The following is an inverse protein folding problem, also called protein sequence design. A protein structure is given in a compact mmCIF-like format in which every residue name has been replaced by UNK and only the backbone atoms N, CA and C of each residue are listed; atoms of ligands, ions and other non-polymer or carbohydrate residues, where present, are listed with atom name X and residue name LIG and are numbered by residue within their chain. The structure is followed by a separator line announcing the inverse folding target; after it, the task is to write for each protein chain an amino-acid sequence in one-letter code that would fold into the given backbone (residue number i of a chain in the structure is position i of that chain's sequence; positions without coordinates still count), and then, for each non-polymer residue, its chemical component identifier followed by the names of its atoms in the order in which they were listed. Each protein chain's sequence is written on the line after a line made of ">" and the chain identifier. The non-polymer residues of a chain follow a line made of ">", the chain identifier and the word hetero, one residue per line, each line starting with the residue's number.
data_IF_663555253360
#
_entry.id   IF_663555253360
#
_cell.length_a   1.000
_cell.length_b   1.000
_cell.length_c   1.000
_cell.angle_alpha   90.00
_cell.angle_beta   90.00
_cell.angle_gamma   90.00
#
_symmetry.space_group_name_H-M   'P 1'
#
loop_
_entity.id
_entity.type
_entity.pdbx_description
1 polymer ?
#
# COMPACT_ATOMS: atom_id res chain seq x y z
N UNK A 1 -15.79 1.58 7.95
CA UNK A 1 -15.20 2.46 7.59
C UNK A 1 -14.17 1.82 7.03
N UNK A 2 -13.96 2.61 5.39
CA UNK A 2 -12.82 2.21 4.93
C UNK A 2 -11.42 3.16 4.88
N UNK A 3 -9.94 2.06 5.09
CA UNK A 3 -9.02 2.89 4.97
C UNK A 3 -8.23 2.20 4.02
N UNK A 4 -6.67 2.91 3.25
CA UNK A 4 -6.36 2.77 2.69
C UNK A 4 -5.02 2.65 3.58
N UNK A 5 -3.74 1.53 3.32
CA UNK A 5 -2.59 1.20 3.70
C UNK A 5 -1.91 1.30 2.50
N UNK A 6 -1.08 2.58 2.46
CA UNK A 6 0.13 2.24 1.24
C UNK A 6 1.10 2.42 1.52
N UNK A 7 2.32 1.13 0.99
CA UNK A 7 3.42 0.90 1.44
C UNK A 7 4.26 2.08 0.62
N UNK A 8 4.78 1.86 1.77
CA UNK A 8 6.42 3.46 0.80
C UNK A 8 7.72 2.16 1.12
N UNK A 9 8.48 2.46 -0.29
CA UNK A 9 9.24 1.93 -0.39
C UNK A 9 10.99 2.09 -1.04
N UNK A 10 12.11 2.07 -0.91
CA UNK A 10 13.08 2.10 -2.00
C UNK A 10 13.28 1.32 -2.57
N UNK A 11 12.73 1.60 -4.36
CA UNK A 11 13.35 0.69 -5.26
C UNK A 11 14.57 0.63 -5.34
N UNK A 12 15.50 1.39 -5.09
CA UNK A 12 17.20 1.33 -5.65
C UNK A 12 17.55 -0.08 -4.91
N UNK A 13 16.71 -1.36 -3.74
CA UNK A 13 17.39 -2.23 -3.45
C UNK A 13 17.29 -3.45 -4.43
N UNK A 14 18.22 -4.46 -4.02
CA UNK A 14 18.11 -5.75 -4.89
C UNK A 14 17.45 -6.46 -4.28
N UNK A 15 16.99 -6.24 -2.53
CA UNK A 15 16.09 -6.91 -2.01
C UNK A 15 14.72 -7.91 -2.27
N UNK A 16 14.68 -9.09 -2.42
CA UNK A 16 13.76 -9.83 -2.96
C UNK A 16 12.92 -10.68 -2.07
N UNK A 17 11.25 -10.60 -1.93
CA UNK A 17 10.84 -11.18 -0.99
C UNK A 17 11.18 -12.83 -1.11
N UNK A 18 11.20 -13.72 0.08
CA UNK A 18 11.78 -15.16 0.42
C UNK A 18 10.42 -15.79 0.13
N UNK A 19 10.48 -16.70 0.11
CA UNK A 19 9.54 -17.49 -0.30
C UNK A 19 8.95 -17.74 1.17
N UNK A 20 9.28 -17.92 2.41
CA UNK A 20 8.97 -18.07 3.33
C UNK A 20 7.70 -16.75 3.81
N UNK A 21 8.72 -15.19 3.63
CA UNK A 21 7.80 -14.44 3.61
C UNK A 21 6.50 -14.34 2.45
N UNK A 22 6.85 -14.57 0.92
CA UNK A 22 5.43 -14.94 0.17
C UNK A 22 4.70 -15.54 1.12
N UNK A 23 4.92 -16.72 1.07
CA UNK A 23 3.89 -18.03 2.40
C UNK A 23 3.28 -16.98 3.59
N UNK A 24 3.40 -16.32 4.25
CA UNK A 24 3.01 -16.02 5.62
C UNK A 24 2.33 -14.75 5.19
N UNK A 25 2.82 -13.89 4.03
CA UNK A 25 1.51 -12.79 3.54
C UNK A 25 0.74 -13.48 2.78
N UNK A 26 0.77 -14.58 2.06
CA UNK A 26 -0.38 -14.90 1.31
C UNK A 26 -1.58 -16.02 2.65
N UNK A 27 -1.09 -16.45 3.56
CA UNK A 27 -1.88 -17.00 4.69
C UNK A 27 -2.15 -15.99 5.36
N UNK A 28 -1.95 -14.52 5.61
CA UNK A 28 -2.45 -12.94 6.44
C UNK A 28 -3.62 -12.58 5.04
N UNK A 29 -3.17 -12.31 4.07
CA UNK A 29 -4.52 -12.06 3.02
C UNK A 29 -5.35 -12.64 2.96
N UNK A 30 -5.17 -14.34 2.92
CA UNK A 30 -6.68 -15.20 2.92
C UNK A 30 -7.14 -15.18 4.13
N UNK A 31 -6.74 -15.00 5.58
CA UNK A 31 -7.48 -14.95 6.39
C UNK A 31 -7.88 -13.27 6.80
N UNK A 32 -7.66 -12.87 5.94
CA UNK A 32 -8.17 -11.42 6.67
C UNK A 32 -9.16 -10.97 5.22
N UNK A 33 -9.14 -11.65 4.03
CA UNK A 33 -10.05 -11.58 3.65
C UNK A 33 -11.50 -12.59 3.49
N UNK A 34 -11.48 -13.36 3.97
CA UNK A 34 -12.45 -14.27 4.93
C UNK A 34 -13.08 -14.00 5.93
N UNK A 35 -12.69 -13.09 6.62
CA UNK A 35 -13.16 -11.82 7.68
C UNK A 35 -13.84 -10.90 7.29
N UNK A 36 -13.78 -10.72 5.77
CA UNK A 36 -14.23 -9.34 5.42
C UNK A 36 -13.79 -7.84 5.86
N UNK A 37 -11.85 -8.30 6.38
CA UNK A 37 -11.61 -7.07 6.62
C UNK A 37 -10.30 -6.47 5.60
N UNK A 38 -9.91 -7.37 4.59
CA UNK A 38 -9.86 -7.42 3.29
C UNK A 38 -10.36 -6.74 2.37
N UNK A 39 -10.05 -6.22 1.52
CA UNK A 39 -10.67 -5.74 0.34
C UNK A 39 -10.47 -5.76 -0.82
N UNK A 40 -9.31 -5.30 -0.62
CA UNK A 40 -8.60 -5.25 -2.02
C UNK A 40 -6.95 -5.35 -1.30
N UNK A 41 -5.72 -5.42 -2.22
CA UNK A 41 -4.74 -5.32 -1.89
C UNK A 41 -4.30 -5.62 -3.46
N UNK A 42 -2.75 -5.00 -3.58
CA UNK A 42 -2.16 -5.23 -4.51
C UNK A 42 -0.61 -4.82 -4.73
N UNK A 43 0.05 -5.31 -5.09
CA UNK A 43 1.82 -4.97 -5.33
C UNK A 43 1.97 -4.05 -6.95
N UNK A 44 2.75 -2.62 -6.73
CA UNK A 44 2.65 -2.07 -7.89
C UNK A 44 3.72 -2.46 -8.52
N UNK A 45 3.81 -2.21 -9.95
CA UNK A 45 4.61 -2.60 -11.05
C UNK A 45 6.10 -1.23 -10.55
N UNK A 46 7.56 -1.49 -10.81
CA UNK A 46 8.25 -0.64 -10.62
C UNK A 46 7.80 0.69 -11.38
N UNK A 47 8.56 1.52 -10.93
CA UNK A 47 8.23 3.18 -11.38
C UNK A 47 8.67 3.51 -12.81
N UNK A 48 9.87 2.12 -13.41
CA UNK A 48 10.30 2.57 -14.57
C UNK A 48 9.74 2.39 -15.67
N UNK A 49 8.13 1.44 -15.10
CA UNK A 49 7.04 1.23 -16.07
C UNK A 49 6.07 2.15 -16.00
N UNK A 50 6.08 3.23 -14.98
CA UNK A 50 5.40 4.24 -14.69
C UNK A 50 5.29 5.90 -15.41
N UNK A 51 4.16 6.57 -15.00
CA UNK A 51 4.21 7.51 -16.14
C UNK A 51 3.55 8.53 -14.99
N UNK A 52 4.10 9.87 -14.64
CA UNK A 52 3.54 10.87 -13.95
C UNK A 52 2.82 11.58 -14.91
N UNK A 53 1.71 11.92 -14.60
CA UNK A 53 0.78 13.22 -15.41
C UNK A 53 0.52 14.05 -14.32
N UNK A 54 0.94 15.64 -15.33
CA UNK A 54 0.70 16.91 -14.04
C UNK A 54 0.15 18.08 -14.67
N UNK A 55 -0.64 18.64 -13.77
CA UNK A 55 -1.51 19.75 -14.57
C UNK A 55 -1.04 20.74 -13.64
N UNK A 56 -0.67 21.84 -14.11
CA UNK A 56 0.01 22.87 -13.60
C UNK A 56 -0.87 23.92 -14.75
N UNK A 57 -1.23 25.03 -14.00
CA UNK A 57 -1.91 26.03 -14.60
C UNK A 57 -2.53 26.07 -16.37
N UNK A 58 -3.33 24.65 -16.16
CA UNK A 58 -3.88 24.29 -16.99
C UNK A 58 -3.27 23.89 -18.05
N UNK A 59 -1.93 23.45 -17.86
CA UNK A 59 -1.23 22.32 -18.70
C UNK A 59 -0.84 21.04 -18.55
N UNK A 60 -1.27 20.22 -19.08
CA UNK A 60 -0.56 18.76 -19.18
C UNK A 60 0.71 18.90 -19.11
N UNK A 61 1.13 17.69 -18.81
CA UNK A 61 2.64 17.39 -19.22
C UNK A 61 2.64 15.94 -18.15
N UNK A 62 3.50 15.11 -19.07
CA UNK A 62 3.74 13.94 -18.47
C UNK A 62 5.55 13.68 -18.32
N UNK A 63 5.56 12.72 -17.18
CA UNK A 63 6.97 12.23 -17.52
C UNK A 63 6.78 10.78 -16.82
N UNK A 64 7.84 10.23 -17.83
CA UNK A 64 8.18 8.94 -17.51
C UNK A 64 8.95 8.32 -16.39
N UNK A 65 8.87 7.59 -15.56
CA UNK A 65 9.79 6.82 -14.83
C UNK A 65 11.47 6.39 -15.56
N UNK A 66 12.22 6.25 -14.26
CA UNK A 66 11.91 6.10 -12.77
C UNK A 66 11.83 7.36 -12.69
N UNK A 67 11.35 7.39 -11.18
CA UNK A 67 10.91 8.98 -10.59
C UNK A 67 12.90 8.76 -9.52
N UNK A 68 13.68 8.75 -9.83
CA UNK A 68 14.69 8.86 -9.47
C UNK A 68 15.01 9.89 -8.17
N UNK A 69 14.43 10.87 -8.53
CA UNK A 69 14.41 12.29 -7.58
C UNK A 69 14.10 11.89 -6.15
N UNK A 70 13.17 10.78 -6.17
CA UNK A 70 12.18 10.54 -4.74
C UNK A 70 12.94 9.03 -3.96
N UNK A 71 12.85 9.43 -2.92
CA UNK A 71 13.84 8.31 -2.28
C UNK A 71 12.79 6.96 -2.01
N UNK A 72 11.87 7.32 -1.67
CA UNK A 72 11.04 6.13 -1.31
C UNK A 72 9.62 6.53 -2.53
N UNK A 73 9.13 5.27 -2.91
CA UNK A 73 7.68 5.06 -3.97
C UNK A 73 6.52 4.32 -3.07
N UNK A 74 5.28 4.81 -3.90
CA UNK A 74 4.57 3.40 -3.07
C UNK A 74 4.65 2.38 -3.78
N UNK A 75 4.65 1.38 -3.42
CA UNK A 75 5.18 0.29 -3.73
C UNK A 75 3.85 -1.09 -3.54
N UNK A 76 3.10 -0.64 -3.01
CA UNK A 76 1.89 -1.52 -2.79
C UNK A 76 0.45 -0.99 -2.07
N UNK A 77 -0.86 -1.63 -2.30
CA UNK A 77 -1.76 -0.94 -1.34
C UNK A 77 -2.34 -2.14 -1.09
N UNK A 78 -3.13 -1.68 0.45
CA UNK A 78 -4.29 -2.76 0.73
C UNK A 78 -5.58 -1.69 1.35
N UNK A 79 -7.08 -2.24 0.85
CA UNK A 79 -8.18 -1.01 1.25
C UNK A 79 -8.77 -2.17 2.22
N UNK A 80 -8.70 -1.71 3.57
CA UNK A 80 -9.56 -1.93 4.94
C UNK A 80 -10.84 -1.93 5.20
N UNK A 81 -11.62 -2.82 5.32
CA UNK A 81 -12.89 -2.64 5.90
C UNK A 81 -12.50 -2.91 7.50
N UNK A 82 -12.78 -1.78 8.62
CA UNK A 82 -12.35 -1.65 9.76
C UNK A 82 -13.54 -1.08 10.39
N UNK A 83 -13.57 -1.19 11.83
CA UNK A 83 -14.60 -0.51 12.78
C UNK A 83 -14.09 0.95 13.23
N UNK A 84 -12.87 1.10 12.93
CA UNK A 84 -11.48 2.14 13.89
C UNK A 84 -10.67 2.38 13.10
N UNK A 85 -9.87 3.58 13.26
CA UNK A 85 -8.58 3.90 12.98
C UNK A 85 -7.48 2.97 13.77
N UNK A 86 -7.92 2.61 15.21
CA UNK A 86 -6.81 1.60 15.24
C UNK A 86 -6.65 0.57 15.19
N UNK A 87 -7.63 -0.01 14.81
CA UNK A 87 -8.08 -1.61 13.90
C UNK A 87 -7.42 -0.95 12.57
N UNK A 88 -7.31 -0.50 11.83
CA UNK A 88 -6.43 -0.40 10.78
C UNK A 88 -5.54 -0.25 10.74
N UNK A 89 -4.85 0.30 11.72
CA UNK A 89 -3.24 0.45 12.37
C UNK A 89 -3.00 -0.65 12.72
N UNK A 90 -3.92 -1.94 13.44
CA UNK A 90 -3.33 -2.78 14.43
C UNK A 90 -3.18 -4.04 12.94
N UNK A 91 -3.82 -4.15 11.84
CA UNK A 91 -4.20 -5.00 11.22
C UNK A 91 -2.70 -4.40 9.44
N UNK A 92 -2.56 -3.16 9.48
CA UNK A 92 -1.61 -2.97 8.70
C UNK A 92 0.28 -3.06 9.50
N UNK A 93 0.13 -3.60 11.11
CA UNK A 93 1.20 -3.86 11.73
C UNK A 93 1.26 -5.32 11.61
N UNK A 94 -0.04 -6.60 11.75
CA UNK A 94 0.16 -7.37 11.13
C UNK A 94 0.55 -7.82 9.34
N UNK A 95 0.55 -6.81 8.75
CA UNK A 95 1.30 -6.42 8.03
C UNK A 95 2.96 -6.21 7.53
N UNK A 96 2.99 -5.82 8.66
CA UNK A 96 4.57 -5.36 8.34
C UNK A 96 5.38 -6.57 8.99
N UNK A 97 4.68 -6.98 10.37
CA UNK A 97 5.70 -8.27 11.24
C UNK A 97 5.65 -9.29 10.71
N UNK A 98 4.59 -9.78 8.89
CA UNK A 98 5.00 -10.51 8.65
C UNK A 98 6.45 -10.48 7.86
N UNK A 99 7.24 -9.11 7.46
CA UNK A 99 8.54 -9.35 6.91
C UNK A 99 9.34 -9.37 7.64
N UNK A 100 9.59 -9.08 9.08
CA UNK A 100 10.66 -9.84 9.83
C UNK A 100 11.87 -8.41 9.83
N UNK A 101 12.78 -8.99 10.27
CA UNK A 101 13.81 -7.82 10.58
C UNK A 101 15.03 -7.00 9.59
N UNK A 102 14.70 -8.11 8.48
CA UNK A 102 15.20 -7.41 7.38
C UNK A 102 14.88 -6.47 6.51
N UNK A 103 13.69 -6.01 6.95
CA UNK A 103 12.92 -5.09 6.06
C UNK A 103 12.52 -3.67 6.68
N UNK A 104 13.09 -2.76 5.85
CA UNK A 104 12.78 -1.46 6.63
C UNK A 104 11.31 -0.44 5.29
N UNK A 105 10.20 -0.78 6.21
CA UNK A 105 9.13 -0.34 4.87
C UNK A 105 8.17 0.51 6.04
N UNK A 106 7.87 1.98 5.46
CA UNK A 106 6.48 2.55 5.99
C UNK A 106 5.47 2.01 5.87
N UNK A 107 4.19 1.78 6.06
CA UNK A 107 2.82 2.11 5.80
C UNK A 107 2.44 3.44 6.27
N UNK A 108 1.30 3.97 4.99
CA UNK A 108 0.78 5.12 5.80
C UNK A 108 -0.58 4.61 5.30
N UNK A 109 -1.40 5.15 6.52
CA UNK A 109 -2.62 4.52 6.58
C UNK A 109 -3.54 5.54 6.67
N UNK A 110 -4.92 5.66 5.72
CA UNK A 110 -5.74 7.36 5.40
C UNK A 110 -7.01 6.69 5.46
N UNK A 111 -7.97 6.91 6.12
CA UNK A 111 -9.55 6.75 5.71
C UNK A 111 -9.97 7.25 4.51
N UNK A 112 -10.44 6.23 3.41
CA UNK A 112 -11.07 6.53 2.13
C UNK A 112 -12.11 7.66 2.85
N UNK A 113 -12.73 8.51 1.81
CA UNK A 113 -13.09 9.62 1.93
C UNK A 113 -14.13 9.99 0.29
N UNK A 114 -15.74 9.63 0.31
CA UNK A 114 -16.63 9.77 -0.52
C UNK A 114 -18.04 9.29 -0.56
N UNK A 115 -19.17 9.84 -1.26
CA UNK A 115 -20.00 9.27 -1.13
C UNK A 115 -20.34 8.08 -0.34
N UNK A 116 -19.87 7.53 -1.30
CA UNK A 116 -20.01 5.93 -0.69
C UNK A 116 -18.74 5.41 0.76
N UNK A 117 -18.56 5.56 1.22
CA UNK A 117 -17.35 5.54 1.86
C UNK A 117 -18.09 6.40 3.26
N UNK A 118 -18.85 7.59 2.61
CA UNK A 118 -19.11 8.50 3.96
C UNK A 118 -20.21 8.13 5.11
N UNK A 119 -20.79 7.07 5.28
CA UNK A 119 -21.99 6.85 5.60
C UNK A 119 -22.55 6.97 7.00
N UNK A 120 -20.81 7.38 8.08
CA UNK A 120 -21.06 7.99 9.40
C UNK A 120 -21.34 9.48 9.55
N UNK A 121 -21.03 10.16 8.46
CA UNK A 121 -21.04 11.60 9.03
C UNK A 121 -22.61 11.68 9.09
#
# INVERSE_FOLDING_TARGET
>A
MRYLSMIRIEENTSQLPSEQLMRDMGKLIEELTRAGRLISTAGLRPTSEGVRVRLRRGKMSMADGPFTETKEVIGGYAILEVASREEAVELTQRFLKVHGDEWDIECEVRQLDGPEFCTDR
#
